data_IF_722860051407
#
_entry.id   IF_722860051407
#
_cell.length_a   1.000
_cell.length_b   1.000
_cell.length_c   1.000
_cell.angle_alpha   90.00
_cell.angle_beta   90.00
_cell.angle_gamma   90.00
#
_symmetry.space_group_name_H-M   'P 1'
#
loop_
_entity.id
_entity.type
_entity.pdbx_description
1 polymer ?
#
# COMPACT_ATOMS: atom_id res chain seq x y z
N UNK A 1 7.23 13.04 -22.74
CA UNK A 1 7.68 12.02 -21.63
C UNK A 1 6.60 10.94 -21.16
N UNK A 2 5.29 11.17 -21.82
CA UNK A 2 4.27 10.18 -21.59
C UNK A 2 4.17 8.81 -22.49
N UNK A 3 4.66 8.85 -23.54
CA UNK A 3 5.18 7.66 -24.37
C UNK A 3 5.74 6.38 -23.79
N UNK A 4 6.28 7.04 -22.25
CA UNK A 4 6.97 5.70 -21.76
C UNK A 4 6.18 4.57 -20.99
N UNK A 5 5.96 3.50 -21.05
CA UNK A 5 4.68 2.62 -20.48
C UNK A 5 3.65 2.28 -21.48
N UNK A 6 3.35 3.49 -22.21
CA UNK A 6 2.04 3.80 -22.74
C UNK A 6 1.18 2.33 -22.54
N UNK A 7 1.79 1.19 -23.60
CA UNK A 7 1.37 0.09 -24.32
C UNK A 7 1.31 -0.91 -22.52
N UNK A 8 1.52 -0.32 -21.36
CA UNK A 8 1.59 -0.97 -20.40
C UNK A 8 0.11 -0.35 -19.29
N UNK A 9 -1.01 -0.30 -20.04
CA UNK A 9 -2.44 -0.21 -19.59
C UNK A 9 -3.51 -0.79 -20.92
N UNK A 10 -4.46 -1.61 -19.99
CA UNK A 10 -5.19 -2.07 -20.65
C UNK A 10 -6.94 -1.82 -20.26
N UNK A 11 -7.73 -1.67 -20.82
CA UNK A 11 -9.00 -1.32 -20.39
C UNK A 11 -9.73 -1.98 -18.94
N UNK A 12 -10.11 -1.54 -17.78
CA UNK A 12 -10.69 -2.71 -16.93
C UNK A 12 -12.03 -1.52 -16.27
N UNK A 13 -12.51 -3.26 -16.34
CA UNK A 13 -13.90 -2.76 -15.58
C UNK A 13 -13.98 -3.74 -14.46
N UNK A 14 -13.01 -4.41 -13.38
CA UNK A 14 -13.13 -4.78 -12.69
C UNK A 14 -13.12 -3.62 -11.49
N UNK A 15 -14.05 -4.09 -10.23
CA UNK A 15 -14.60 -3.10 -9.36
C UNK A 15 -13.73 -3.92 -8.38
N UNK A 16 -14.13 -2.60 -6.85
CA UNK A 16 -14.32 -3.37 -5.26
C UNK A 16 -14.81 -4.11 -5.42
N UNK A 17 -14.40 -5.39 -4.26
CA UNK A 17 -15.57 -5.96 -3.27
C UNK A 17 -17.25 -5.05 -3.27
N UNK A 18 -18.24 -6.31 -3.63
CA UNK A 18 -19.26 -5.58 -3.39
C UNK A 18 -19.39 -4.86 -1.98
N UNK A 19 -19.25 -5.29 -1.22
CA UNK A 19 -20.03 -4.83 0.33
C UNK A 19 -18.53 -3.68 0.91
N UNK A 20 -17.55 -3.28 0.02
CA UNK A 20 -17.31 -1.93 0.17
C UNK A 20 -17.64 -0.35 -0.46
N UNK A 21 -17.87 0.28 0.65
CA UNK A 21 -18.25 1.25 0.35
C UNK A 21 -17.73 2.40 0.88
N UNK A 22 -16.25 2.66 1.07
CA UNK A 22 -15.14 3.19 1.04
C UNK A 22 -14.43 3.29 1.92
N UNK A 23 -13.35 4.30 2.58
CA UNK A 23 -12.59 3.93 3.61
C UNK A 23 -13.42 3.91 5.07
N UNK A 24 -13.11 3.00 5.85
CA UNK A 24 -13.56 3.00 7.31
C UNK A 24 -13.41 4.54 8.04
N UNK A 25 -13.96 4.86 9.02
CA UNK A 25 -13.98 5.91 9.67
C UNK A 25 -12.04 6.06 10.26
N UNK A 26 -11.22 7.18 10.20
CA UNK A 26 -9.80 7.07 10.20
C UNK A 26 -9.93 6.67 12.25
N UNK A 27 -10.42 6.91 12.91
CA UNK A 27 -10.26 6.56 13.78
C UNK A 27 -10.34 5.17 14.06
N UNK A 28 -11.12 4.47 13.54
CA UNK A 28 -11.36 3.12 13.28
C UNK A 28 -10.38 2.20 12.40
N UNK A 29 -9.67 3.07 11.80
CA UNK A 29 -8.37 2.51 11.30
C UNK A 29 -7.21 2.45 12.10
N UNK A 30 -6.85 3.38 13.02
CA UNK A 30 -6.09 3.83 13.67
C UNK A 30 -6.02 2.46 14.65
N UNK A 31 -7.45 2.52 15.35
CA UNK A 31 -7.69 1.31 16.49
C UNK A 31 -7.22 0.12 15.57
N UNK A 32 -7.91 -0.43 14.69
CA UNK A 32 -7.63 -1.84 13.98
C UNK A 32 -5.88 -2.15 13.74
N UNK A 33 -5.48 -1.09 13.32
CA UNK A 33 -4.05 -0.85 13.11
C UNK A 33 -3.31 -1.39 14.23
N UNK A 34 -3.59 -0.68 15.45
CA UNK A 34 -3.34 -0.80 16.72
C UNK A 34 -2.69 -2.09 17.48
N UNK A 35 -4.04 -2.52 17.50
CA UNK A 35 -4.57 -4.23 17.65
C UNK A 35 -4.06 -4.90 17.05
N UNK A 36 -3.88 -5.02 15.25
CA UNK A 36 -3.41 -5.89 14.67
C UNK A 36 -1.62 -5.99 14.47
N UNK A 37 -1.21 -4.89 14.29
CA UNK A 37 -0.16 -4.89 14.40
C UNK A 37 1.13 -4.64 15.65
N UNK A 38 0.04 -4.49 16.63
CA UNK A 38 1.04 -3.42 18.32
C UNK A 38 2.13 -2.20 18.29
N UNK A 39 1.27 -1.65 17.65
CA UNK A 39 1.71 -0.06 17.43
C UNK A 39 0.68 0.67 18.04
N UNK A 40 1.44 1.68 18.81
CA UNK A 40 0.94 2.87 19.96
C UNK A 40 0.17 3.61 19.24
N UNK A 41 -1.08 3.78 18.90
CA UNK A 41 -2.43 4.92 18.20
C UNK A 41 -2.10 6.22 18.80
N UNK A 42 -1.57 6.57 20.17
CA UNK A 42 -1.57 7.71 20.64
C UNK A 42 -1.59 8.99 19.79
N UNK A 43 -0.10 8.69 18.78
CA UNK A 43 -0.18 9.94 18.46
C UNK A 43 -0.64 10.05 17.18
N UNK A 44 -1.01 9.36 16.48
CA UNK A 44 -1.74 9.63 15.51
C UNK A 44 -3.59 9.62 15.73
N UNK A 45 -4.29 9.55 16.90
CA UNK A 45 -5.45 9.62 17.29
C UNK A 45 -5.74 10.81 17.92
N UNK A 46 -4.32 11.64 18.75
CA UNK A 46 -4.36 12.93 18.56
C UNK A 46 -4.52 13.91 17.87
N UNK A 47 -4.21 12.97 16.60
CA UNK A 47 -3.71 14.21 15.84
C UNK A 47 -5.02 14.35 14.06
N UNK A 48 -5.81 13.22 14.45
CA UNK A 48 -6.79 13.01 13.38
C UNK A 48 -7.45 14.15 12.70
N UNK A 49 -7.78 15.24 13.67
CA UNK A 49 -8.88 16.36 13.36
C UNK A 49 -7.96 17.62 12.70
N UNK A 50 -7.11 17.41 13.17
CA UNK A 50 -5.87 18.04 12.32
C UNK A 50 -5.19 17.90 10.97
N UNK A 51 -5.17 16.08 10.75
CA UNK A 51 -4.69 16.06 9.93
C UNK A 51 -5.87 15.92 8.83
N UNK A 52 -6.88 15.28 9.19
CA UNK A 52 -8.07 15.36 8.02
C UNK A 52 -8.82 16.63 7.94
N UNK A 53 -8.70 17.83 8.26
CA UNK A 53 -8.94 18.92 8.07
C UNK A 53 -8.83 19.17 6.37
N UNK A 54 -7.46 18.96 6.42
CA UNK A 54 -7.48 19.23 4.59
C UNK A 54 -8.15 18.59 3.72
N UNK A 55 -8.74 19.45 2.28
CA UNK A 55 -9.21 18.94 2.09
C UNK A 55 -8.43 17.79 1.19
N UNK A 56 -9.06 16.86 0.91
CA UNK A 56 -8.65 15.37 0.00
C UNK A 56 -8.11 16.02 -1.49
N UNK A 57 -7.13 15.64 -1.96
CA UNK A 57 -6.30 15.75 -3.10
C UNK A 57 -7.25 14.70 -4.58
N UNK A 58 -7.13 14.92 -5.74
CA UNK A 58 -7.65 14.43 -6.59
C UNK A 58 -7.14 13.01 -6.91
N UNK A 59 -8.21 11.94 -7.16
CA UNK A 59 -7.91 11.29 -7.20
C UNK A 59 -7.76 10.22 -5.61
N UNK A 60 -7.87 10.98 -4.52
CA UNK A 60 -7.66 10.00 -2.66
C UNK A 60 -9.18 9.75 -2.99
N UNK A 61 -9.61 8.12 -2.46
CA UNK A 61 -10.24 7.65 -2.01
C UNK A 61 -11.09 8.26 -0.40
N UNK A 62 -9.90 8.65 -0.21
CA UNK A 62 -9.93 9.20 1.21
C UNK A 62 -9.03 9.45 2.62
N UNK A 63 -9.38 9.48 3.64
CA UNK A 63 -7.96 9.11 4.57
C UNK A 63 -7.74 7.56 5.01
N UNK A 64 -6.22 7.45 4.83
CA UNK A 64 -6.14 5.35 5.25
C UNK A 64 -4.91 5.99 6.31
N UNK A 65 -5.15 5.26 7.11
CA UNK A 65 -3.87 4.96 8.26
C UNK A 65 -3.20 3.45 7.60
N UNK A 66 -2.06 4.12 7.86
CA UNK A 66 -0.84 2.99 7.67
C UNK A 66 0.32 3.39 8.46
N UNK A 67 1.35 2.41 9.12
CA UNK A 67 2.42 2.47 9.97
C UNK A 67 4.00 2.97 9.56
N UNK A 68 4.19 3.29 10.75
CA UNK A 68 5.57 3.84 10.01
C UNK A 68 6.66 2.73 10.53
N UNK A 69 7.79 2.83 9.77
CA UNK A 69 8.29 1.90 9.36
C UNK A 69 9.08 2.10 10.89
N UNK A 70 9.11 2.71 11.71
CA UNK A 70 9.62 3.39 13.35
C UNK A 70 8.78 2.42 14.42
N UNK A 71 7.59 2.40 13.90
CA UNK A 71 6.41 1.48 14.98
C UNK A 71 6.56 0.53 14.73
N UNK A 72 6.37 -0.28 12.98
CA UNK A 72 6.53 -1.44 13.43
C UNK A 72 8.06 -2.46 13.53
N UNK A 73 9.31 -1.48 13.84
CA UNK A 73 10.38 -2.38 14.02
C UNK A 73 10.79 -2.08 15.30
N UNK A 74 10.11 -1.23 16.19
CA UNK A 74 10.92 -0.46 17.75
C UNK A 74 11.47 0.69 17.50
N UNK A 75 11.73 1.49 16.35
CA UNK A 75 13.25 1.76 16.34
C UNK A 75 14.41 1.75 15.35
N UNK A 76 15.32 2.14 15.20
CA UNK A 76 16.38 2.35 14.09
C UNK A 76 17.29 1.31 14.59
N UNK A 77 16.96 0.42 15.41
CA UNK A 77 17.90 -1.23 15.00
C UNK A 77 17.68 -1.66 14.26
N UNK A 78 19.05 -1.78 12.97
CA UNK A 78 19.14 -2.47 12.22
C UNK A 78 19.54 -1.51 10.58
N UNK A 79 19.92 -1.81 9.79
CA UNK A 79 20.27 -0.98 8.60
C UNK A 79 18.74 -0.92 7.71
N UNK A 80 18.34 0.28 7.33
CA UNK A 80 17.04 0.44 6.67
C UNK A 80 16.94 -0.72 5.29
N UNK A 81 17.42 -1.26 4.75
CA UNK A 81 16.80 -2.23 4.31
C UNK A 81 16.36 -3.67 5.06
N UNK A 82 17.01 -4.09 6.29
CA UNK A 82 16.93 -4.76 7.36
C UNK A 82 15.90 -4.43 8.06
N UNK A 83 15.50 -3.23 8.18
CA UNK A 83 14.66 -2.54 8.75
C UNK A 83 13.25 -2.56 8.39
N UNK A 84 13.10 -2.10 6.99
CA UNK A 84 11.83 -2.90 5.89
C UNK A 84 11.79 -4.23 6.00
N UNK A 85 12.02 -5.59 5.78
CA UNK A 85 12.03 -6.43 5.91
C UNK A 85 11.41 -6.86 6.89
N UNK A 86 11.75 -6.44 7.88
CA UNK A 86 10.92 -6.63 8.79
C UNK A 86 9.72 -5.97 9.45
N UNK A 87 9.16 -4.70 8.69
CA UNK A 87 8.09 -4.59 8.63
C UNK A 87 7.12 -5.25 7.75
N UNK A 88 7.78 -5.48 6.48
CA UNK A 88 6.86 -6.49 5.51
C UNK A 88 7.14 -7.47 5.94
N UNK A 89 7.65 -8.19 6.66
CA UNK A 89 7.29 -9.56 7.67
C UNK A 89 6.16 -9.60 9.03
N UNK A 90 6.18 -8.28 9.30
CA UNK A 90 5.11 -7.49 10.37
C UNK A 90 3.51 -7.71 9.60
N UNK A 91 3.96 -6.85 8.76
CA UNK A 91 2.51 -7.00 8.06
C UNK A 91 2.15 -7.99 7.10
N UNK A 92 2.84 -8.77 6.43
CA UNK A 92 2.34 -9.94 5.55
C UNK A 92 2.01 -10.77 6.97
N UNK A 93 2.81 -11.15 8.20
CA UNK A 93 2.02 -12.11 9.47
C UNK A 93 1.16 -12.20 9.63
N UNK A 94 0.90 -10.60 9.82
CA UNK A 94 -0.63 -10.78 10.54
C UNK A 94 -1.57 -10.42 9.12
N UNK A 95 -1.35 -10.18 7.48
CA UNK A 95 -2.50 -10.26 6.88
C UNK A 95 -2.47 -12.01 6.67
N UNK A 96 -1.85 -12.56 6.77
CA UNK A 96 -1.70 -14.21 7.08
C UNK A 96 -2.62 -14.46 8.05
N UNK A 97 -1.85 -14.38 9.52
CA UNK A 97 -3.19 -14.34 10.30
C UNK A 97 -4.56 -13.76 10.32
N UNK A 98 -5.06 -13.03 8.82
CA UNK A 98 -6.10 -12.85 8.83
C UNK A 98 -6.89 -13.71 7.36
N UNK A 99 -6.52 -14.45 7.18
CA UNK A 99 -6.25 -15.73 6.77
C UNK A 99 -6.46 -15.60 4.51
N UNK A 100 -4.97 -14.41 4.80
CA UNK A 100 -4.12 -14.08 3.36
C UNK A 100 -3.43 -15.51 2.86
N UNK A 101 -3.49 -16.03 1.79
CA UNK A 101 -2.60 -17.14 1.65
C UNK A 101 -1.03 -16.41 1.14
N UNK A 102 0.14 -17.31 1.16
CA UNK A 102 1.58 -16.36 0.60
C UNK A 102 1.59 -17.89 0.07
N UNK A 103 2.07 -17.80 -1.47
CA UNK A 103 2.41 -18.83 -2.72
C UNK A 103 3.64 -18.30 -2.53
N UNK A 104 4.58 -17.75 -2.43
CA UNK A 104 6.10 -17.91 -1.84
C UNK A 104 6.82 -17.88 -0.63
N UNK A 105 7.60 -18.65 -0.40
CA UNK A 105 8.61 -18.92 0.64
C UNK A 105 8.68 -17.83 0.80
N UNK A 106 9.92 -17.00 -0.38
CA UNK A 106 10.83 -16.55 -0.23
C UNK A 106 10.03 -15.37 -1.09
N UNK A 107 9.93 -14.40 -0.20
CA UNK A 107 9.34 -12.63 -0.18
C UNK A 107 10.65 -11.82 -0.17
N UNK A 108 11.42 -12.41 -0.52
CA UNK A 108 13.06 -12.32 -0.53
C UNK A 108 13.55 -11.59 -1.57
N UNK A 109 13.08 -10.52 -1.77
CA UNK A 109 13.92 -9.37 -2.04
C UNK A 109 13.64 -7.69 -2.83
N UNK A 110 12.06 -7.81 -2.85
CA UNK A 110 11.89 -6.25 -3.39
C UNK A 110 12.21 -5.02 -2.13
N UNK A 111 13.09 -4.61 -2.67
CA UNK A 111 12.77 -3.20 -2.15
C UNK A 111 12.01 -2.44 -1.79
N UNK A 112 11.66 -1.07 -1.31
CA UNK A 112 10.88 0.03 -1.69
C UNK A 112 11.84 0.67 -2.62
N UNK A 113 10.74 1.46 -3.71
CA UNK A 113 11.07 2.40 -4.60
C UNK A 113 11.45 3.31 -4.72
N UNK A 114 12.57 4.79 -4.80
CA UNK A 114 12.76 5.73 -3.92
C UNK A 114 11.71 6.47 -4.59
N UNK A 115 10.91 6.66 -5.10
CA UNK A 115 9.95 7.70 -4.93
C UNK A 115 9.06 8.00 -4.05
N UNK A 116 8.68 6.28 -2.96
CA UNK A 116 7.81 5.74 -2.22
C UNK A 116 8.61 6.14 -1.33
N UNK A 117 9.70 6.03 -0.92
CA UNK A 117 10.48 6.17 -0.10
C UNK A 117 11.00 7.37 0.85
N UNK A 118 11.21 7.60 -0.74
CA UNK A 118 11.05 9.87 -0.71
C UNK A 118 9.50 10.51 0.00
N UNK A 119 8.87 9.69 -0.52
CA UNK A 119 7.12 10.35 -0.28
C UNK A 119 7.15 10.20 1.60
N UNK A 120 7.30 8.99 1.58
CA UNK A 120 7.53 8.58 2.94
C UNK A 120 8.00 9.12 4.41
N UNK A 121 9.36 9.55 3.47
CA UNK A 121 9.81 10.52 4.65
C UNK A 121 9.79 11.56 4.89
N UNK A 122 8.97 12.19 4.02
CA UNK A 122 7.87 13.83 3.87
C UNK A 122 7.09 13.52 4.82
N UNK A 123 6.51 12.40 4.84
CA UNK A 123 4.99 12.16 5.68
C UNK A 123 5.84 12.35 7.19
N UNK A 124 7.32 11.13 7.21
CA UNK A 124 7.79 11.29 8.93
C UNK A 124 8.07 12.79 9.17
N UNK A 125 8.42 13.18 8.18
CA UNK A 125 8.86 14.87 9.05
C UNK A 125 7.81 15.55 9.45
N UNK A 126 6.80 15.25 9.22
CA UNK A 126 5.14 16.15 9.47
C UNK A 126 4.38 15.24 10.68
N UNK A 127 4.85 14.00 10.21
CA UNK A 127 3.74 13.27 11.10
C UNK A 127 4.69 12.32 12.06
N UNK A 128 4.59 12.47 13.25
CA UNK A 128 5.26 11.44 14.81
C UNK A 128 4.02 10.50 14.88
N UNK A 129 4.73 9.53 16.07
CA UNK A 129 4.22 8.02 16.20
C UNK A 129 4.86 7.22 15.02
N UNK A 130 3.90 5.78 15.48
CA UNK A 130 3.86 4.78 15.22
C UNK A 130 2.34 4.72 13.88
N UNK A 131 1.78 5.58 13.80
CA UNK A 131 0.68 5.61 12.69
C UNK A 131 0.76 6.42 12.34
N UNK A 132 0.54 6.92 10.92
CA UNK A 132 0.52 7.70 9.82
C UNK A 132 -1.09 8.03 9.28
N UNK A 133 -1.37 9.26 8.97
CA UNK A 133 -3.01 9.36 8.74
C UNK A 133 -2.23 10.11 6.92
N UNK A 134 -2.81 9.52 5.89
CA UNK A 134 -2.70 9.82 4.14
C UNK A 134 -3.92 9.85 3.15
N UNK A 135 -3.78 10.56 2.41
CA UNK A 135 -5.00 10.30 1.85
C UNK A 135 -4.53 9.14 0.43
N UNK A 136 -5.24 8.24 0.51
CA UNK A 136 -4.77 7.46 -0.58
C UNK A 136 -6.12 6.52 -1.38
N UNK A 137 -6.09 5.57 -2.35
CA UNK A 137 -7.04 4.97 -3.26
C UNK A 137 -6.39 3.57 -3.37
N UNK A 138 -7.21 2.73 -3.12
CA UNK A 138 -7.17 0.95 -3.39
C UNK A 138 -6.78 0.11 -4.88
N UNK A 139 -6.70 1.26 -5.82
CA UNK A 139 -5.98 0.72 -7.19
C UNK A 139 -7.08 1.41 -8.23
N UNK A 140 -8.52 1.51 -7.82
CA UNK A 140 -8.90 2.03 -9.23
C UNK A 140 -8.65 3.40 -10.20
N UNK A 141 -8.09 4.00 -9.76
CA UNK A 141 -7.62 4.96 -10.59
C UNK A 141 -6.64 4.57 -11.74
N UNK A 142 -5.93 3.63 -11.57
CA UNK A 142 -4.92 3.31 -12.23
C UNK A 142 -5.59 1.71 -12.38
N UNK A 143 -6.46 1.18 -12.71
CA UNK A 143 -7.28 -0.41 -12.75
C UNK A 143 -6.72 -0.31 -14.43
N UNK A 144 -5.95 -1.80 -14.55
CA UNK A 144 -5.77 -2.04 -15.58
C UNK A 144 -4.19 -1.31 -16.29
N UNK A 145 -3.72 -0.91 -15.46
CA UNK A 145 -1.91 -0.21 -15.86
C UNK A 145 -0.93 -0.96 -14.81
N UNK A 146 0.13 -0.96 -15.38
CA UNK A 146 1.45 -1.60 -14.55
C UNK A 146 1.36 -0.47 -13.55
N UNK A 147 2.53 -0.98 -12.53
CA UNK A 147 3.29 0.11 -11.28
C UNK A 147 4.00 0.98 -12.44
N UNK A 148 4.91 0.61 -13.52
CA UNK A 148 5.74 1.36 -13.92
C UNK A 148 5.00 2.19 -14.66
N UNK A 149 3.78 2.32 -15.57
CA UNK A 149 2.75 3.06 -15.92
C UNK A 149 2.16 4.10 -14.97
N UNK A 150 1.69 3.41 -14.00
CA UNK A 150 0.94 4.23 -12.54
C UNK A 150 2.22 5.39 -12.14
N UNK A 151 3.75 5.17 -11.98
CA UNK A 151 4.71 5.23 -11.67
C UNK A 151 4.96 6.93 -12.64
N UNK A 152 4.78 6.61 -14.10
CA UNK A 152 4.30 8.07 -14.63
C UNK A 152 3.63 8.83 -15.18
N UNK A 153 2.50 8.35 -14.71
CA UNK A 153 1.06 9.29 -14.75
C UNK A 153 0.96 10.01 -13.26
N UNK A 154 1.55 9.11 -12.06
CA UNK A 154 0.62 9.84 -10.60
C UNK A 154 0.96 11.37 -10.64
N UNK A 155 -0.12 12.04 -10.05
CA UNK A 155 0.17 13.64 -9.87
C UNK A 155 1.56 13.56 -8.89
N UNK A 156 2.38 15.07 -9.00
CA UNK A 156 3.67 15.37 -8.17
C UNK A 156 3.76 14.51 -6.90
N UNK A 157 2.59 15.08 -5.84
CA UNK A 157 2.06 14.48 -4.82
C UNK A 157 1.70 13.07 -4.98
N UNK A 158 1.09 12.55 -5.48
CA UNK A 158 1.03 10.88 -5.48
C UNK A 158 1.91 10.23 -5.87
N UNK A 159 2.01 8.86 -4.98
CA UNK A 159 3.10 7.77 -5.16
C UNK A 159 2.57 6.41 -5.33
N UNK A 160 2.98 5.51 -5.85
CA UNK A 160 2.82 4.39 -5.48
C UNK A 160 3.05 3.67 -4.04
N UNK A 161 1.81 2.63 -3.28
CA UNK A 161 1.70 2.23 -2.31
C UNK A 161 2.98 0.62 -2.15
N UNK A 162 3.36 0.89 -1.54
CA UNK A 162 4.23 -0.56 -1.14
C UNK A 162 3.69 -1.10 0.05
N UNK A 163 3.90 -3.36 0.05
CA UNK A 163 3.06 -3.91 0.69
C UNK A 163 2.92 -3.37 1.66
N UNK A 164 3.63 -2.95 2.53
CA UNK A 164 3.72 -2.32 4.33
C UNK A 164 2.54 -1.78 4.16
N UNK A 165 2.01 0.20 3.36
CA UNK A 165 0.82 0.41 3.41
C UNK A 165 -0.41 -0.52 2.61
N UNK A 166 0.13 -0.90 1.48
CA UNK A 166 -1.53 -1.58 0.77
C UNK A 166 -1.91 -2.73 2.19
N UNK A 167 -1.01 -3.73 2.64
CA UNK A 167 -1.25 -4.24 3.17
C UNK A 167 -1.79 -3.90 5.00
N UNK A 168 -1.30 -2.85 5.42
CA UNK A 168 -2.14 -2.13 6.40
C UNK A 168 -3.08 -1.24 6.00
N UNK A 169 -3.59 -0.90 4.67
CA UNK A 169 -4.91 -0.51 4.37
C UNK A 169 -6.15 -1.63 4.45
N UNK A 170 -5.30 -2.96 4.09
CA UNK A 170 -6.11 -4.22 4.49
C UNK A 170 -6.41 -4.92 5.18
N UNK A 171 -5.55 -4.99 6.16
CA UNK A 171 -5.62 -4.68 7.63
C UNK A 171 -7.21 -3.17 8.17
N UNK A 172 -7.45 -2.50 9.04
CA UNK A 172 -8.38 -1.59 9.02
C UNK A 172 -9.23 -2.08 7.99
N UNK A 173 -9.61 -2.57 7.02
CA UNK A 173 -10.58 -2.77 6.22
C UNK A 173 -11.10 -4.29 5.85
N UNK A 174 -11.20 -5.06 7.15
CA UNK A 174 -11.26 -6.59 6.42
C UNK A 174 -12.37 -7.03 5.74
N UNK A 175 -13.36 -5.74 5.41
CA UNK A 175 -14.44 -6.42 4.42
C UNK A 175 -13.97 -6.16 2.85
N UNK A 176 -12.49 -5.93 2.84
CA UNK A 176 -12.08 -5.93 1.58
C UNK A 176 -11.08 -6.74 1.23
N UNK A 177 -11.57 -7.91 1.37
CA UNK A 177 -11.28 -9.45 1.09
C UNK A 177 -11.42 -9.18 -0.44
N UNK A 178 -10.31 -9.45 -1.33
CA UNK A 178 -10.63 -9.26 -2.87
C UNK A 178 -10.81 -10.81 -3.37
N UNK A 179 -12.36 -11.26 -4.06
CA UNK A 179 -12.52 -12.32 -4.27
C UNK A 179 -12.01 -12.51 -6.12
N UNK A 180 -12.20 -13.79 -6.47
CA UNK A 180 -11.58 -13.76 -7.89
C UNK A 180 -12.74 -13.05 -8.47
N UNK A 181 -12.29 -12.01 -9.31
CA UNK A 181 -12.65 -11.19 -9.99
C UNK A 181 -12.77 -9.76 -10.05
N UNK A 182 -12.79 -9.50 -7.94
CA UNK A 182 -12.37 -8.50 -7.71
C UNK A 182 -11.42 -7.62 -8.40
N UNK A 183 -10.90 -6.72 -8.49
CA UNK A 183 -9.93 -5.49 -8.42
C UNK A 183 -8.60 -6.24 -7.32
N UNK A 184 -7.54 -6.73 -8.01
CA UNK A 184 -6.40 -6.84 -7.05
C UNK A 184 -5.36 -6.13 -7.07
N UNK A 185 -4.82 -5.94 -6.02
CA UNK A 185 -3.55 -4.40 -5.52
C UNK A 185 -2.50 -5.50 -6.54
N UNK A 186 -1.49 -4.38 -7.21
CA UNK A 186 0.00 -4.05 -7.58
C UNK A 186 0.73 -3.05 -6.56
N UNK A 187 1.68 -3.64 -5.64
CA UNK A 187 2.18 -2.78 -4.87
C UNK A 187 3.44 -2.23 -4.92
N UNK A 188 3.04 -1.24 -6.28
CA UNK A 188 4.00 -0.45 -7.11
C UNK A 188 5.17 0.10 -6.68
N UNK A 189 4.74 0.81 -5.26
CA UNK A 189 5.67 0.93 -4.31
C UNK A 189 6.67 0.44 -4.05
N UNK A 190 6.71 -1.23 -4.65
CA UNK A 190 7.89 -2.16 -4.13
C UNK A 190 8.90 -1.99 -5.77
N UNK A 191 10.32 -2.28 -5.13
CA UNK A 191 10.93 -1.93 -6.61
C UNK A 191 11.57 -3.45 -6.44
N UNK A 192 12.34 -3.54 -7.25
CA UNK A 192 13.32 -5.34 -7.82
C UNK A 192 14.21 -4.83 -6.85
N UNK A 193 14.98 -5.84 -6.54
CA UNK A 193 16.11 -6.80 -5.71
C UNK A 193 17.43 -5.62 -6.43
N UNK A 194 18.25 -5.22 -5.75
CA UNK A 194 19.40 -5.21 -6.56
C UNK A 194 20.44 -6.30 -7.13
N UNK A 195 19.80 -7.41 -6.25
CA UNK A 195 20.31 -9.03 -6.53
C UNK A 195 19.84 -9.63 -8.06
N UNK A 196 19.03 -9.33 -8.22
CA UNK A 196 18.02 -9.86 -9.04
C UNK A 196 18.06 -9.19 -10.47
N UNK A 197 18.56 -8.97 -11.71
CA UNK A 197 18.04 -8.60 -13.21
C UNK A 197 16.80 -8.67 -13.36
N UNK A 198 15.75 -9.38 -13.32
CA UNK A 198 14.41 -9.29 -13.71
C UNK A 198 13.83 -8.82 -12.71
N UNK A 199 12.42 -8.00 -13.00
CA UNK A 199 11.83 -7.20 -12.27
C UNK A 199 10.81 -8.06 -11.38
N UNK A 200 10.51 -7.68 -10.31
CA UNK A 200 9.64 -8.70 -9.28
C UNK A 200 8.27 -7.44 -8.85
N UNK A 201 6.90 -8.47 -9.57
CA UNK A 201 5.93 -7.64 -9.18
C UNK A 201 5.40 -8.19 -7.93
N UNK A 202 5.13 -7.56 -7.25
CA UNK A 202 4.40 -7.99 -5.72
C UNK A 202 3.23 -7.61 -5.82
N UNK A 203 2.03 -8.74 -5.73
CA UNK A 203 0.35 -8.32 -5.84
C UNK A 203 -0.50 -8.95 -4.71
N UNK A 204 -1.13 -8.27 -4.40
CA UNK A 204 -2.12 -9.43 -3.52
C UNK A 204 -3.94 -9.09 -4.57
N UNK A 205 -4.40 -10.33 -4.72
CA UNK A 205 -5.14 -11.27 -5.24
C UNK A 205 -6.37 -11.93 -5.05
N UNK A 206 -7.45 -11.62 -5.43
CA UNK A 206 -8.55 -12.53 -4.94
C UNK A 206 -8.86 -13.79 -5.86
N UNK A 207 -9.02 -14.54 -4.96
CA UNK A 207 -9.02 -16.33 -5.13
C UNK A 207 -10.33 -16.78 -4.82
N UNK A 208 -10.71 -18.40 -5.29
CA UNK A 208 -12.04 -18.71 -4.87
C UNK A 208 -11.44 -19.16 -3.24
N UNK A 209 -10.82 -19.70 -2.70
CA UNK A 209 -10.67 -19.70 -1.26
C UNK A 209 -10.43 -18.75 -0.48
N UNK A 210 -9.14 -18.15 -0.60
CA UNK A 210 -8.84 -17.11 0.04
C UNK A 210 -7.49 -16.24 -0.74
N UNK A 211 -7.89 -14.51 -0.32
CA UNK A 211 -6.65 -13.70 -1.31
C UNK A 211 -5.55 -14.17 -0.65
N UNK A 212 -4.33 -14.10 -2.22
CA UNK A 212 -2.93 -14.65 -2.19
C UNK A 212 -2.16 -13.25 -2.46
N UNK A 213 -1.10 -13.51 -1.71
CA UNK A 213 -0.11 -12.61 -2.04
C UNK A 213 0.98 -13.01 -2.72
N UNK A 214 1.35 -12.65 -4.04
CA UNK A 214 2.01 -13.01 -5.33
C UNK A 214 2.92 -12.46 -5.14
N UNK A 215 4.28 -12.64 -6.30
CA UNK A 215 5.10 -12.25 -6.24
C UNK A 215 5.47 -12.80 -7.79
N UNK A 216 4.80 -11.88 -8.56
CA UNK A 216 5.42 -12.65 -10.52
C UNK A 216 6.72 -11.81 -10.94
N UNK A 217 7.76 -12.22 -11.51
CA UNK A 217 8.74 -11.88 -12.84
C UNK A 217 8.38 -10.89 -13.55
N UNK A 218 8.45 -10.08 -14.20
CA UNK A 218 7.90 -9.46 -15.21
C UNK A 218 7.46 -8.27 -14.66
N UNK A 219 6.93 -7.08 -15.71
CA UNK A 219 6.51 -6.19 -15.24
C UNK A 219 4.66 -7.07 -15.74
N UNK A 220 3.81 -6.27 -14.66
CA UNK A 220 2.24 -7.38 -14.65
C UNK A 220 1.30 -6.06 -15.01
N UNK A 221 0.52 -6.14 -15.45
CA UNK A 221 -1.12 -5.08 -15.95
C UNK A 221 -1.58 -6.23 -16.33
N UNK A 222 -2.86 -6.26 -15.78
CA UNK A 222 -4.56 -6.97 -16.35
C UNK A 222 -5.19 -6.04 -15.86
N UNK A 223 -6.31 -6.32 -16.84
CA UNK A 223 -7.93 -5.61 -16.76
C UNK A 223 -8.52 -5.96 -15.01
N UNK A 224 -7.75 -6.53 -14.08
CA UNK A 224 -8.29 -7.28 -12.87
C UNK A 224 -7.38 -6.76 -11.42
N UNK A 225 -6.10 -5.59 -11.89
CA UNK A 225 -5.19 -5.13 -11.15
C UNK A 225 -5.11 -4.08 -11.53
N UNK A 226 -5.35 -3.49 -10.55
CA UNK A 226 -4.79 -1.37 -10.26
C UNK A 226 -3.60 -1.38 -9.13
N UNK A 227 -3.24 -0.31 -9.33
CA UNK A 227 -2.15 0.32 -8.42
C UNK A 227 -2.53 0.97 -7.74
N UNK A 228 -2.74 0.41 -6.18
CA UNK A 228 -2.92 1.47 -4.98
C UNK A 228 -1.86 2.60 -5.06
N UNK A 229 -2.18 3.62 -4.70
CA UNK A 229 -1.60 5.22 -4.68
C UNK A 229 -2.18 5.85 -3.10
N UNK A 230 -1.22 6.30 -2.40
CA UNK A 230 -1.10 7.23 -1.62
C UNK A 230 -0.92 8.98 -2.01
N UNK A 231 -0.90 9.87 -0.85
CA UNK A 231 -0.43 11.07 -1.37
C UNK A 231 0.02 11.75 0.22
N UNK A 232 1.00 12.90 -0.30
CA UNK A 232 2.07 13.38 0.48
C UNK A 232 0.76 14.96 1.23
N UNK A 233 0.27 14.18 2.28
CA UNK A 233 -0.62 15.26 2.93
C UNK A 233 -0.50 16.94 2.92
N UNK A 234 -0.94 17.59 2.90
CA UNK A 234 -0.32 19.26 2.72
C UNK A 234 -1.25 19.59 4.33
N UNK A 235 -0.13 19.20 4.97
CA UNK A 235 -0.55 19.43 6.57
C UNK A 235 0.29 21.06 6.95
N UNK A 236 -0.85 22.08 7.26
CA UNK A 236 -0.95 23.52 7.78
C UNK A 236 -0.35 23.36 8.82
#
# INVERSE_FOLDING_TARGET
MDSQYAFETVQSQAGYPRLYTGPQPIRVQITLLSERLGISPEPAMSNVERTCRAPLPEGAEGWFAVPSLAGLTGGPRGNAPERYLRGMRRVVGALCAFGYKRTNRVLLDVAISYRTAECLAHIAEQQAGGIWVIPAQFGKRFAGASAQRAKMVCAPDEFPLDIICVGAMLLAHPTQLPRLGDLGMICGGNDNSLLKSQPATLMILGRNQAPEIQVMHGSVHHAYLGVPTGFVPQLS
#
